data_IF_175492786712
#
_entry.id   IF_175492786712
#
_cell.length_a   1.000
_cell.length_b   1.000
_cell.length_c   1.000
_cell.angle_alpha   90.00
_cell.angle_beta   90.00
_cell.angle_gamma   90.00
#
_symmetry.space_group_name_H-M   'P 1'
#
loop_
_entity.id
_entity.type
_entity.pdbx_description
1 polymer ?
#
# COMPACT_ATOMS: atom_id res chain seq x y z
N UNK A 1 -6.34 -32.51 -13.42
CA UNK A 1 -5.37 -33.20 -13.06
C UNK A 1 -6.05 -34.49 -13.32
N UNK A 2 -6.70 -35.72 -13.01
CA UNK A 2 -6.76 -36.95 -13.10
C UNK A 2 -6.60 -37.33 -15.18
N UNK A 3 -7.69 -36.78 -15.64
CA UNK A 3 -7.19 -36.69 -17.42
C UNK A 3 -5.88 -36.42 -17.93
N UNK A 4 -5.74 -35.39 -17.64
CA UNK A 4 -3.94 -34.77 -18.15
C UNK A 4 -3.05 -35.53 -17.71
N UNK A 5 -3.09 -36.05 -16.31
CA UNK A 5 -2.19 -36.97 -16.05
C UNK A 5 -2.17 -38.53 -17.06
N UNK A 6 -3.14 -38.69 -17.39
CA UNK A 6 -3.44 -39.98 -18.30
C UNK A 6 -2.98 -39.52 -19.75
N UNK A 7 -3.37 -38.12 -20.03
CA UNK A 7 -3.00 -37.62 -21.61
C UNK A 7 -1.38 -37.47 -21.48
N UNK A 8 -0.87 -37.26 -20.62
CA UNK A 8 0.39 -36.72 -20.93
C UNK A 8 1.41 -38.25 -20.18
N UNK A 9 1.05 -39.21 -19.75
CA UNK A 9 1.66 -40.36 -19.77
C UNK A 9 2.83 -40.42 -18.36
N UNK A 10 2.25 -39.61 -17.52
CA UNK A 10 2.62 -39.35 -16.11
C UNK A 10 2.07 -39.24 -14.97
N UNK A 11 2.76 -39.27 -13.80
CA UNK A 11 2.02 -39.77 -12.70
C UNK A 11 1.70 -38.66 -12.51
N UNK A 12 0.63 -38.57 -10.97
CA UNK A 12 -0.15 -37.49 -10.38
C UNK A 12 0.96 -36.54 -9.51
N UNK A 13 1.88 -37.41 -8.89
CA UNK A 13 2.83 -36.60 -8.39
C UNK A 13 4.06 -36.22 -8.94
N UNK A 14 4.38 -36.11 -10.33
CA UNK A 14 5.27 -35.67 -11.36
C UNK A 14 4.74 -34.48 -12.16
N UNK A 15 3.52 -34.44 -12.53
CA UNK A 15 2.12 -33.70 -12.61
C UNK A 15 2.21 -32.63 -11.89
N UNK A 16 1.74 -32.98 -10.72
CA UNK A 16 1.37 -31.60 -9.62
C UNK A 16 2.99 -31.16 -9.62
N UNK A 17 4.38 -32.25 -9.40
CA UNK A 17 5.62 -30.96 -9.84
C UNK A 17 5.62 -30.15 -11.09
N UNK A 18 5.26 -30.41 -12.06
CA UNK A 18 5.56 -29.81 -13.20
C UNK A 18 4.94 -28.39 -13.34
N UNK A 19 3.50 -28.31 -13.08
CA UNK A 19 2.63 -27.85 -12.48
C UNK A 19 2.40 -26.54 -11.46
N UNK A 20 3.44 -27.04 -10.72
CA UNK A 20 4.22 -25.93 -9.70
C UNK A 20 4.89 -25.29 -10.33
N UNK A 21 6.05 -26.30 -11.08
CA UNK A 21 6.82 -25.40 -11.14
C UNK A 21 6.59 -23.76 -12.53
N UNK A 22 5.74 -24.42 -13.63
CA UNK A 22 5.15 -23.43 -14.37
C UNK A 22 4.20 -22.46 -13.72
N UNK A 23 3.78 -23.10 -12.45
CA UNK A 23 3.46 -21.99 -11.84
C UNK A 23 3.86 -20.92 -11.44
N UNK A 24 5.30 -21.04 -10.60
CA UNK A 24 6.56 -20.58 -10.49
C UNK A 24 7.28 -19.75 -11.22
N UNK A 25 7.48 -20.32 -12.54
CA UNK A 25 7.75 -19.83 -13.93
C UNK A 25 7.23 -19.01 -14.32
N UNK A 26 5.46 -18.56 -13.95
CA UNK A 26 4.65 -17.47 -14.20
C UNK A 26 3.81 -17.65 -15.66
N UNK A 27 4.13 -19.39 -16.30
CA UNK A 27 3.78 -20.00 -17.13
C UNK A 27 2.10 -20.43 -17.34
N UNK A 28 1.44 -20.32 -16.38
CA UNK A 28 0.16 -20.84 -16.06
C UNK A 28 -0.10 -19.83 -14.67
N UNK A 29 -1.45 -20.16 -14.11
CA UNK A 29 -1.76 -19.43 -12.83
C UNK A 29 -3.17 -20.27 -12.48
N UNK A 30 -3.18 -20.74 -11.51
CA UNK A 30 -4.62 -21.62 -11.00
C UNK A 30 -5.91 -20.45 -10.58
N UNK A 31 -7.09 -20.79 -10.79
CA UNK A 31 -7.98 -19.78 -9.97
C UNK A 31 -9.18 -20.87 -9.61
N UNK A 32 -9.62 -20.66 -8.13
CA UNK A 32 -10.09 -21.42 -7.68
C UNK A 32 -11.94 -21.39 -8.43
N UNK A 33 -11.87 -22.98 -8.68
CA UNK A 33 -13.40 -23.53 -9.08
C UNK A 33 -13.18 -23.11 -10.58
N UNK A 34 -12.32 -22.52 -11.71
CA UNK A 34 -12.59 -21.65 -12.73
C UNK A 34 -11.53 -22.90 -13.61
N UNK A 35 -10.19 -23.07 -12.83
CA UNK A 35 -9.18 -23.99 -13.25
C UNK A 35 -7.95 -23.38 -13.69
N UNK A 36 -7.16 -23.75 -14.40
CA UNK A 36 -5.76 -23.40 -14.32
C UNK A 36 -5.57 -22.32 -16.07
N UNK A 37 -4.81 -21.31 -16.23
CA UNK A 37 -4.99 -20.79 -17.25
C UNK A 37 -3.50 -20.54 -17.54
N UNK A 38 -3.31 -20.09 -19.25
CA UNK A 38 -1.96 -19.83 -19.57
C UNK A 38 -1.63 -19.05 -19.58
N UNK A 39 -0.41 -18.45 -19.49
CA UNK A 39 0.34 -16.45 -19.50
C UNK A 39 0.25 -16.44 -18.18
N UNK A 40 1.00 -15.15 -18.18
CA UNK A 40 1.50 -14.59 -16.54
C UNK A 40 -0.14 -14.16 -16.57
N UNK A 41 -0.13 -13.95 -15.33
CA UNK A 41 -1.43 -13.81 -14.22
C UNK A 41 -0.91 -12.09 -14.38
N UNK A 42 -2.34 -11.28 -15.07
CA UNK A 42 -2.52 -9.86 -15.02
C UNK A 42 -2.82 -9.43 -13.67
N UNK A 43 -1.77 -9.63 -12.74
CA UNK A 43 -1.62 -8.90 -11.83
C UNK A 43 -0.86 -8.01 -12.24
N UNK A 44 -1.04 -6.58 -12.29
CA UNK A 44 -0.08 -5.24 -12.16
C UNK A 44 0.84 -5.60 -11.10
N UNK A 45 1.84 -6.87 -11.22
CA UNK A 45 2.89 -6.80 -10.62
C UNK A 45 4.06 -5.24 -11.27
N UNK A 46 3.27 -4.24 -11.22
CA UNK A 46 4.59 -3.14 -10.40
C UNK A 46 5.27 -4.08 -9.82
N UNK A 47 6.19 -4.46 -10.65
CA UNK A 47 7.69 -4.94 -10.44
C UNK A 47 8.34 -4.71 -9.45
N UNK A 48 8.43 -5.27 -8.14
CA UNK A 48 8.94 -4.22 -7.29
C UNK A 48 10.64 -4.23 -7.31
N UNK A 49 10.67 -2.99 -8.54
CA UNK A 49 11.63 -2.55 -8.38
C UNK A 49 12.23 -2.93 -7.07
N UNK A 50 13.45 -3.74 -7.28
CA UNK A 50 14.66 -3.35 -5.72
C UNK A 50 14.81 -1.94 -5.63
N UNK A 51 14.08 -1.62 -4.33
CA UNK A 51 14.29 0.00 -5.27
C UNK A 51 15.15 -0.21 -3.52
N UNK A 52 16.11 1.26 -4.08
CA UNK A 52 16.87 1.61 -3.05
C UNK A 52 15.93 1.90 -2.08
N UNK A 53 16.15 1.39 -0.79
CA UNK A 53 15.11 1.48 0.43
C UNK A 53 15.18 2.87 0.64
N UNK A 54 13.81 3.81 0.13
CA UNK A 54 13.85 5.28 0.38
C UNK A 54 13.75 5.49 2.15
N UNK A 55 14.69 6.77 1.76
CA UNK A 55 14.52 7.29 3.02
C UNK A 55 13.03 8.10 3.54
N UNK A 56 12.69 8.06 4.88
CA UNK A 56 11.51 8.59 5.82
C UNK A 56 11.60 9.86 4.94
N UNK A 57 12.59 10.77 4.69
CA UNK A 57 12.81 11.51 4.54
C UNK A 57 12.38 12.29 2.53
N UNK A 58 12.60 11.26 1.66
CA UNK A 58 12.63 11.22 0.20
C UNK A 58 10.84 10.68 -0.07
N UNK A 59 10.27 10.21 0.87
CA UNK A 59 8.96 9.51 1.34
C UNK A 59 8.38 11.14 1.37
N UNK A 60 8.06 12.02 2.48
CA UNK A 60 7.86 13.00 3.20
C UNK A 60 7.99 13.68 1.72
N UNK A 61 9.25 14.07 1.25
CA UNK A 61 9.14 15.14 -0.02
C UNK A 61 7.96 14.63 -1.24
N UNK A 62 8.44 13.49 -1.61
CA UNK A 62 7.38 13.08 -2.56
C UNK A 62 5.48 13.36 -2.10
N UNK A 63 4.92 13.24 -1.12
CA UNK A 63 3.97 13.79 -0.59
C UNK A 63 4.07 15.38 -0.61
N UNK A 64 5.06 16.00 0.01
CA UNK A 64 4.82 17.37 -0.54
C UNK A 64 4.66 17.95 -1.53
N UNK A 65 5.47 17.10 -2.56
CA UNK A 65 5.37 17.61 -4.22
C UNK A 65 4.01 16.55 -4.70
N UNK A 66 3.98 15.61 -4.63
CA UNK A 66 2.12 14.98 -5.47
C UNK A 66 0.66 15.06 -4.75
N UNK A 67 1.00 15.69 -3.66
CA UNK A 67 -0.62 15.60 -2.73
C UNK A 67 -1.03 17.03 -2.90
N UNK A 68 -0.13 17.46 -3.11
CA UNK A 68 -0.96 19.64 -3.46
C UNK A 68 -1.79 18.99 -5.27
N UNK A 69 -1.07 18.63 -6.35
CA UNK A 69 -1.88 18.17 -7.14
C UNK A 69 -2.45 17.56 -7.14
N UNK A 70 -2.90 16.05 -6.51
CA UNK A 70 -3.58 15.73 -6.21
C UNK A 70 -4.81 16.22 -6.01
N UNK A 71 -4.93 17.09 -4.85
CA UNK A 71 -5.64 17.73 -4.54
C UNK A 71 -6.56 18.76 -5.22
N UNK A 72 -5.76 19.79 -6.45
CA UNK A 72 -5.60 20.11 -6.73
C UNK A 72 -6.69 19.93 -8.31
N UNK A 73 -6.53 18.73 -8.72
CA UNK A 73 -7.12 17.68 -9.79
C UNK A 73 -8.49 17.23 -9.02
N UNK A 74 -8.49 16.81 -7.80
CA UNK A 74 -9.92 16.53 -7.02
C UNK A 74 -10.64 17.72 -7.01
N UNK A 75 -10.30 18.76 -6.72
CA UNK A 75 -10.98 20.22 -7.04
C UNK A 75 -11.71 20.40 -7.75
N UNK A 76 -11.48 19.99 -8.86
CA UNK A 76 -11.77 20.01 -10.18
C UNK A 76 -12.54 18.76 -10.53
N UNK A 77 -12.45 17.65 -10.08
CA UNK A 77 -13.52 16.37 -10.67
C UNK A 77 -13.98 15.90 -9.84
N UNK A 78 -13.95 15.79 -8.44
CA UNK A 78 -14.92 15.49 -7.36
C UNK A 78 -16.17 15.63 -7.65
N UNK A 79 -16.99 13.96 -7.34
CA UNK A 79 -18.70 14.10 -7.05
C UNK A 79 -18.96 14.81 -5.68
N UNK A 80 -19.72 14.53 -4.94
CA UNK A 80 -20.38 15.60 -4.21
C UNK A 80 -20.26 13.79 -3.06
N UNK A 81 -20.27 12.85 -3.62
CA UNK A 81 -19.56 11.63 -2.83
C UNK A 81 -18.15 11.86 -2.60
N UNK A 82 -17.49 11.93 -3.56
CA UNK A 82 -15.94 11.94 -3.11
C UNK A 82 -15.65 12.96 -2.15
N UNK A 83 -16.52 14.06 -2.13
CA UNK A 83 -16.27 15.36 -1.03
C UNK A 83 -16.80 14.88 0.50
N UNK A 84 -18.02 14.04 0.22
CA UNK A 84 -18.54 13.83 1.77
C UNK A 84 -17.35 12.40 2.47
N UNK A 85 -16.98 11.52 1.71
CA UNK A 85 -15.95 10.71 2.28
C UNK A 85 -14.48 11.55 3.05
N UNK A 86 -14.20 12.41 1.97
CA UNK A 86 -13.28 13.44 2.00
C UNK A 86 -13.75 13.94 3.41
N UNK A 87 -14.19 14.51 3.52
CA UNK A 87 -14.79 15.72 4.47
C UNK A 87 -15.00 14.55 5.88
N UNK A 88 -15.77 13.67 5.26
CA UNK A 88 -15.99 12.31 7.16
C UNK A 88 -14.16 11.88 7.08
N UNK A 89 -13.28 11.83 6.57
CA UNK A 89 -12.26 11.26 7.29
C UNK A 89 -11.53 12.24 7.70
N UNK A 90 -11.49 13.48 7.48
CA UNK A 90 -10.77 14.63 7.72
C UNK A 90 -11.49 14.66 9.54
N UNK A 91 -13.06 15.16 9.65
CA UNK A 91 -13.61 15.07 10.84
C UNK A 91 -13.12 13.69 11.99
N UNK A 92 -12.96 12.67 11.14
CA UNK A 92 -12.42 11.42 12.08
C UNK A 92 -10.92 11.99 12.55
N UNK A 93 -10.15 12.31 11.82
CA UNK A 93 -8.58 12.60 11.84
C UNK A 93 -8.36 13.78 12.89
N UNK A 94 -8.86 14.67 12.52
CA UNK A 94 -8.97 15.61 13.64
C UNK A 94 -9.39 15.61 15.32
N UNK A 95 -10.71 14.42 15.01
CA UNK A 95 -10.45 13.71 16.80
C UNK A 95 -9.43 12.83 17.58
N UNK A 96 -8.95 12.02 16.03
CA UNK A 96 -8.27 11.32 16.79
C UNK A 96 -7.20 11.56 17.84
N UNK A 97 -7.54 10.68 19.04
CA UNK A 97 -5.83 10.52 19.72
C UNK A 97 -5.56 9.45 19.82
N UNK A 98 -4.31 9.50 19.70
CA UNK A 98 -2.86 8.18 19.18
C UNK A 98 -2.22 8.52 18.24
N UNK A 99 -1.14 8.35 18.00
CA UNK A 99 -0.21 8.58 16.66
C UNK A 99 -0.47 7.50 15.72
N UNK A 100 -0.85 6.37 16.12
CA UNK A 100 -1.13 5.38 15.08
C UNK A 100 -2.39 4.97 14.70
N UNK A 101 -3.13 5.67 15.19
CA UNK A 101 -4.37 5.35 14.42
C UNK A 101 -4.74 6.64 14.09
N UNK A 102 -4.10 7.81 14.13
CA UNK A 102 -3.73 8.73 13.02
C UNK A 102 -3.44 9.29 12.20
N UNK A 103 -2.01 8.08 12.45
CA UNK A 103 -1.41 7.75 10.79
C UNK A 103 -2.36 6.55 10.06
N UNK A 104 -3.06 6.23 10.23
CA UNK A 104 -3.30 5.36 9.41
C UNK A 104 -4.66 5.97 8.87
N UNK A 105 -5.57 6.94 9.72
CA UNK A 105 -6.57 7.64 8.83
C UNK A 105 -6.17 9.12 8.46
N UNK A 106 -4.71 8.99 8.91
CA UNK A 106 -3.89 10.33 7.35
C UNK A 106 -3.73 9.51 5.99
N UNK A 107 -2.64 8.29 5.88
CA UNK A 107 -2.96 7.84 5.16
C UNK A 107 -4.03 7.67 4.21
N UNK A 108 -5.68 6.95 4.71
CA UNK A 108 -6.65 7.17 4.31
C UNK A 108 -7.45 8.08 3.52
N UNK A 109 -6.88 9.54 4.25
CA UNK A 109 -7.76 10.78 3.77
C UNK A 109 -6.47 10.98 2.54
N UNK A 110 -5.78 10.83 2.52
CA UNK A 110 -4.75 11.15 1.55
C UNK A 110 -4.85 10.15 0.39
N UNK A 111 -5.42 9.09 0.11
CA UNK A 111 -5.78 8.21 -0.55
C UNK A 111 -7.52 8.37 -1.27
N UNK A 112 -8.16 8.68 -0.11
CA UNK A 112 -9.45 9.33 -1.06
C UNK A 112 -9.67 10.50 -1.59
N UNK A 113 -8.33 11.67 -1.58
CA UNK A 113 -8.18 12.63 -2.04
C UNK A 113 -7.06 12.02 -3.85
N UNK A 114 -6.80 11.54 -3.16
CA UNK A 114 -6.38 10.79 -4.74
C UNK A 114 -7.18 10.46 -5.72
N UNK A 115 -8.19 9.21 -4.84
CA UNK A 115 -9.59 8.74 -5.10
C UNK A 115 -10.14 9.92 -6.36
N UNK A 116 -10.64 10.71 -5.68
CA UNK A 116 -11.46 11.82 -5.78
C UNK A 116 -10.87 13.07 -6.98
N UNK A 117 -9.78 12.26 -7.57
CA UNK A 117 -9.60 12.70 -8.86
C UNK A 117 -10.77 12.72 -10.01
N UNK A 118 -11.08 10.96 -9.83
CA UNK A 118 -11.69 10.57 -10.66
C UNK A 118 -10.57 9.81 -12.02
N UNK A 119 -9.17 10.28 -11.79
CA UNK A 119 -8.27 9.29 -12.66
C UNK A 119 -7.80 8.13 -11.91
N UNK A 120 -8.27 7.11 -12.81
CA UNK A 120 -7.36 5.89 -12.21
C UNK A 120 -5.73 5.47 -12.12
N UNK A 121 -5.31 6.07 -13.28
CA UNK A 121 -3.56 6.09 -13.18
C UNK A 121 -3.03 7.39 -12.13
N UNK A 122 -3.84 8.36 -11.16
CA UNK A 122 -3.29 9.03 -10.48
C UNK A 122 -3.42 8.16 -8.99
N UNK A 123 -4.64 8.02 -9.07
CA UNK A 123 -5.04 6.42 -7.75
C UNK A 123 -3.97 5.62 -7.36
N UNK A 124 -3.07 5.13 -8.75
CA UNK A 124 -2.34 3.89 -9.03
C UNK A 124 -0.85 4.49 -8.34
N UNK A 125 -0.60 5.53 -9.32
CA UNK A 125 0.32 6.65 -8.78
C UNK A 125 0.50 6.32 -7.29
N UNK A 126 -0.41 7.03 -7.01
CA UNK A 126 -0.52 7.63 -5.19
C UNK A 126 -0.44 6.07 -4.47
N UNK A 127 -0.92 5.11 -5.35
CA UNK A 127 -0.95 3.86 -4.11
C UNK A 127 0.70 3.13 -4.29
N UNK A 128 1.16 3.43 -5.47
CA UNK A 128 2.48 2.89 -5.28
C UNK A 128 3.25 3.35 -4.38
N UNK A 129 3.78 4.69 -4.72
CA UNK A 129 4.33 5.58 -3.72
C UNK A 129 3.85 5.36 -1.96
N UNK A 130 2.43 5.12 -1.77
CA UNK A 130 2.07 5.14 -0.14
C UNK A 130 2.60 3.40 0.10
N UNK A 131 2.92 2.00 -1.04
CA UNK A 131 3.46 1.11 -0.80
C UNK A 131 4.81 0.93 0.06
N UNK A 132 5.61 2.09 -0.85
CA UNK A 132 6.96 2.53 -0.71
C UNK A 132 6.78 2.54 0.98
N UNK A 133 5.53 4.06 1.44
CA UNK A 133 6.03 4.79 2.33
C UNK A 133 5.89 3.64 3.60
N UNK A 134 4.81 3.10 3.46
CA UNK A 134 4.66 1.50 4.55
C UNK A 134 5.96 0.43 4.82
N UNK A 135 6.67 0.49 3.62
CA UNK A 135 7.64 -0.18 3.80
C UNK A 135 9.18 0.39 4.03
N UNK A 136 9.31 1.55 4.13
CA UNK A 136 10.25 2.32 4.70
C UNK A 136 9.79 2.93 5.88
N UNK A 137 8.97 2.72 6.55
CA UNK A 137 8.32 3.21 7.93
C UNK A 137 8.75 2.05 8.47
N UNK A 138 7.94 1.38 7.96
CA UNK A 138 7.86 -0.39 8.85
C UNK A 138 9.41 -0.97 9.57
N UNK A 139 10.22 -0.64 8.14
CA UNK A 139 11.82 -0.83 8.23
C UNK A 139 12.54 -0.26 9.29
N UNK A 140 11.68 1.25 9.16
CA UNK A 140 12.52 1.90 10.32
C UNK A 140 12.42 1.58 11.52
N UNK A 141 10.75 1.48 11.98
CA UNK A 141 10.28 1.35 12.91
C UNK A 141 10.73 -0.27 13.60
N UNK A 142 11.31 -1.18 13.05
CA UNK A 142 12.03 -2.37 13.42
C UNK A 142 13.59 -1.95 13.64
N UNK A 143 14.35 -1.03 12.68
CA UNK A 143 15.11 -0.63 13.09
C UNK A 143 15.78 0.60 14.46
N UNK A 144 14.62 1.01 15.31
CA UNK A 144 14.33 1.57 15.85
C UNK A 144 13.90 1.24 18.01
N UNK A 145 12.96 0.28 17.05
CA UNK A 145 11.98 -0.55 18.46
C UNK A 145 12.55 -1.86 18.52
N UNK A 146 13.44 -2.80 17.33
CA UNK A 146 13.34 -4.37 17.70
C UNK A 146 12.13 -5.14 17.32
N UNK A 147 12.47 -5.91 17.39
CA UNK A 147 11.85 -7.30 17.03
C UNK A 147 10.88 -7.68 18.18
N UNK A 148 11.02 -6.80 19.35
CA UNK A 148 10.18 -6.97 20.78
C UNK A 148 9.50 -5.95 20.75
N UNK A 149 8.01 -5.82 20.79
CA UNK A 149 7.06 -5.08 21.17
C UNK A 149 7.15 -3.75 20.14
N UNK A 150 6.36 -3.80 19.46
CA UNK A 150 5.60 -2.55 18.98
C UNK A 150 5.44 -1.69 19.83
N UNK A 151 5.15 -0.14 20.10
CA UNK A 151 5.33 0.87 20.85
C UNK A 151 4.06 0.15 21.92
N UNK A 152 4.59 -0.35 22.72
CA UNK A 152 3.46 -0.59 23.76
C UNK A 152 2.97 1.61 24.72
N UNK A 153 1.77 1.24 24.23
CA UNK A 153 0.91 2.43 24.30
C UNK A 153 0.94 2.45 25.75
N UNK A 154 2.52 3.39 26.15
CA UNK A 154 2.22 3.86 27.58
C UNK A 154 1.53 4.94 27.36
N UNK A 155 0.40 5.06 28.13
CA UNK A 155 -0.83 6.39 27.98
C UNK A 155 -0.18 7.25 28.78
N UNK A 156 1.24 7.31 28.85
CA UNK A 156 1.35 8.49 29.62
C UNK A 156 3.17 9.23 28.82
N UNK A 157 3.20 7.92 27.22
CA UNK A 157 4.39 8.67 26.88
C UNK A 157 4.00 9.83 25.93
N UNK A 158 4.40 10.84 26.65
CA UNK A 158 4.48 12.41 25.66
C UNK A 158 3.84 12.13 24.00
N UNK A 159 3.37 12.44 23.31
CA UNK A 159 3.51 12.16 21.86
C UNK A 159 4.14 13.30 21.28
N UNK A 160 4.99 14.03 21.50
CA UNK A 160 5.56 14.71 21.39
C UNK A 160 7.37 13.68 21.29
N UNK A 161 7.63 12.69 21.66
CA UNK A 161 9.10 12.38 21.67
C UNK A 161 9.16 11.48 20.50
N UNK A 162 8.10 11.39 19.46
CA UNK A 162 8.15 10.37 18.20
C UNK A 162 8.12 11.56 16.91
N UNK A 163 7.77 12.40 17.32
CA UNK A 163 7.55 13.75 16.20
C UNK A 163 8.42 14.35 16.38
N UNK A 164 9.79 14.75 17.50
CA UNK A 164 10.81 15.41 17.19
C UNK A 164 11.73 14.77 16.56
N UNK A 165 11.59 13.14 16.11
CA UNK A 165 12.60 12.50 15.11
C UNK A 165 12.58 12.68 14.00
N UNK A 166 11.13 13.06 13.97
CA UNK A 166 10.65 12.99 12.43
C UNK A 166 9.71 14.14 11.39
N UNK A 167 9.66 15.25 12.15
CA UNK A 167 9.11 16.93 11.84
C UNK A 167 9.76 17.88 11.54
N UNK A 168 10.01 17.94 10.21
CA UNK A 168 9.95 19.62 10.16
C UNK A 168 8.97 20.09 10.40
N UNK A 169 7.97 20.83 11.53
CA UNK A 169 7.61 21.69 11.56
C UNK A 169 6.19 21.95 11.17
N UNK A 170 5.23 22.90 11.54
CA UNK A 170 4.24 23.08 11.46
C UNK A 170 4.56 24.59 11.08
N UNK A 171 3.72 24.73 9.71
CA UNK A 171 3.54 26.24 9.44
C UNK A 171 3.10 25.93 7.83
N UNK A 172 1.78 26.05 7.99
CA UNK A 172 0.77 26.69 6.16
C UNK A 172 -0.25 26.12 6.23
N UNK A 173 -1.38 26.10 6.75
CA UNK A 173 -2.82 25.84 6.17
C UNK A 173 -3.37 26.88 7.21
#
# INVERSE_FOLDING_TARGET
EPQLSEEIGTSRGRLRTLLRRLEEDGAIWPHVGKGTFIGSRETVEVRSLAAPSFSVGDVFAARILLEPLLAAEAAVHATAENLAVVRQCHEILCKTEGYLQWKRLDDRLHREVAKATNKPLLLILYDTLNTQIRQALDTRLEQVFGHAHGPVPDANAEPGRIVDATSPFQAAA
#
